data_IF_580010093951
#
_entry.id   IF_580010093951
#
_cell.length_a   1.000
_cell.length_b   1.000
_cell.length_c   1.000
_cell.angle_alpha   90.00
_cell.angle_beta   90.00
_cell.angle_gamma   90.00
#
_symmetry.space_group_name_H-M   'P 1'
#
loop_
_entity.id
_entity.type
_entity.pdbx_description
1 polymer ?
#
# COMPACT_ATOMS: atom_id res chain seq x y z
N UNK A 1 7.95 5.95 31.34
CA UNK A 1 8.89 5.10 30.75
C UNK A 1 9.41 6.15 29.56
N UNK A 2 10.69 6.50 29.50
CA UNK A 2 11.29 7.45 28.64
C UNK A 2 12.13 7.24 27.79
N UNK A 3 11.04 7.63 26.39
CA UNK A 3 11.53 7.50 25.15
C UNK A 3 12.91 7.91 24.81
N UNK A 4 13.97 8.36 25.30
CA UNK A 4 14.85 8.95 25.10
C UNK A 4 15.71 8.09 26.00
N UNK A 5 15.62 6.45 26.45
CA UNK A 5 16.25 5.98 26.94
C UNK A 5 17.99 5.23 25.85
N UNK A 6 18.99 5.53 26.72
CA UNK A 6 20.18 5.40 25.37
C UNK A 6 20.39 4.24 24.86
N UNK A 7 19.47 3.09 25.48
CA UNK A 7 19.51 1.45 25.22
C UNK A 7 18.35 1.40 23.97
N UNK A 8 17.32 2.06 23.85
CA UNK A 8 16.04 2.11 22.78
C UNK A 8 17.04 2.51 21.13
N UNK A 9 17.71 4.27 21.98
CA UNK A 9 18.46 4.47 20.87
C UNK A 9 19.54 3.68 19.91
N UNK A 10 20.13 3.15 20.54
CA UNK A 10 21.57 1.75 20.01
C UNK A 10 20.75 0.35 19.60
N UNK A 11 19.24 0.42 19.25
CA UNK A 11 18.81 -0.77 18.94
C UNK A 11 18.23 -0.47 17.68
N UNK A 12 17.94 1.35 16.99
CA UNK A 12 18.04 1.73 15.93
C UNK A 12 18.87 1.11 14.95
N UNK A 13 17.84 0.85 13.72
CA UNK A 13 18.91 0.42 12.34
C UNK A 13 18.60 2.03 11.65
N UNK A 14 19.66 2.64 11.96
CA UNK A 14 20.33 3.61 11.69
C UNK A 14 20.34 3.50 9.65
N UNK A 15 20.86 2.40 9.61
CA UNK A 15 20.92 2.26 7.79
C UNK A 15 19.65 2.29 7.30
N UNK A 16 18.87 1.64 7.82
CA UNK A 16 17.61 1.39 7.37
C UNK A 16 16.85 2.79 7.48
N UNK A 17 16.97 3.59 8.53
CA UNK A 17 16.49 5.37 8.73
C UNK A 17 17.41 6.11 7.71
N UNK A 18 18.11 5.65 7.43
CA UNK A 18 19.17 6.88 6.50
C UNK A 18 18.45 6.56 4.69
N UNK A 19 18.38 4.98 4.53
CA UNK A 19 18.05 4.63 3.27
C UNK A 19 16.37 5.40 3.30
N UNK A 20 15.96 5.39 4.21
CA UNK A 20 14.51 6.05 4.31
C UNK A 20 14.42 7.04 3.52
N UNK A 21 15.43 7.70 4.90
CA UNK A 21 15.22 9.62 4.55
C UNK A 21 16.15 10.12 3.04
N UNK A 22 17.31 8.82 2.55
CA UNK A 22 17.72 9.03 1.09
C UNK A 22 16.67 9.17 -0.24
N UNK A 23 15.48 7.72 0.65
CA UNK A 23 14.36 7.55 -0.71
C UNK A 23 13.13 9.45 -0.42
N UNK A 24 13.39 9.74 0.08
CA UNK A 24 12.20 10.82 0.81
C UNK A 24 13.17 11.99 0.12
N UNK A 25 14.17 11.98 0.06
CA UNK A 25 15.17 13.02 -0.91
C UNK A 25 14.99 13.06 -1.76
N UNK A 26 15.35 11.99 -2.59
CA UNK A 26 15.24 11.49 -4.22
C UNK A 26 13.75 11.52 -4.69
N UNK A 27 13.01 11.02 -3.89
CA UNK A 27 11.36 11.21 -4.13
C UNK A 27 10.98 12.99 -3.87
N UNK A 28 11.30 13.59 -3.23
CA UNK A 28 11.03 15.09 -3.05
C UNK A 28 12.04 15.82 -4.23
N UNK A 29 12.78 15.65 -4.78
CA UNK A 29 13.71 16.08 -6.16
C UNK A 29 12.93 15.90 -7.18
N UNK A 30 12.37 14.28 -7.75
CA UNK A 30 11.96 13.50 -9.15
C UNK A 30 10.84 14.38 -8.80
N UNK A 31 10.04 14.54 -8.05
CA UNK A 31 8.57 15.59 -7.91
C UNK A 31 9.14 16.76 -8.61
N UNK A 32 9.71 17.65 -7.78
CA UNK A 32 10.05 18.69 -7.67
C UNK A 32 10.30 19.24 -9.34
N UNK A 33 11.34 17.92 -10.36
CA UNK A 33 11.30 17.88 -11.10
C UNK A 33 10.47 17.95 -12.50
N UNK A 34 9.35 16.93 -12.03
CA UNK A 34 8.51 16.52 -12.92
C UNK A 34 7.27 17.50 -12.67
N UNK A 35 7.13 18.17 -11.56
CA UNK A 35 6.42 19.38 -11.57
C UNK A 35 6.69 20.44 -12.31
N UNK A 36 7.97 20.77 -12.53
CA UNK A 36 8.40 21.91 -13.12
C UNK A 36 7.97 22.53 -14.56
N UNK A 37 7.87 24.07 -13.90
CA UNK A 37 7.35 24.18 -15.65
C UNK A 37 8.42 24.60 -16.66
N UNK A 38 7.94 24.09 -18.03
CA UNK A 38 8.84 23.95 -19.07
C UNK A 38 9.96 24.87 -19.35
N UNK A 39 11.82 24.46 -19.39
CA UNK A 39 12.42 24.97 -19.56
C UNK A 39 12.55 25.38 -20.68
N UNK A 40 13.49 26.89 -21.23
CA UNK A 40 13.20 27.31 -22.20
C UNK A 40 14.28 27.85 -23.05
N UNK A 41 15.33 27.33 -22.16
CA UNK A 41 16.97 27.54 -22.15
C UNK A 41 17.36 28.91 -22.07
N UNK A 42 16.36 29.90 -21.58
CA UNK A 42 17.36 30.93 -21.39
C UNK A 42 17.45 31.08 -19.43
N UNK A 43 17.68 30.05 -18.61
CA UNK A 43 17.75 30.00 -17.28
C UNK A 43 19.48 29.93 -17.16
N UNK A 44 20.25 30.60 -16.61
CA UNK A 44 21.40 31.06 -16.52
C UNK A 44 22.40 30.16 -14.87
N UNK A 45 21.08 30.45 -14.32
CA UNK A 45 21.16 29.98 -12.54
C UNK A 45 20.88 29.43 -11.97
N UNK A 46 20.88 28.99 -10.96
CA UNK A 46 20.47 28.36 -9.93
C UNK A 46 18.58 28.89 -9.47
N UNK A 47 18.76 30.12 -9.09
CA UNK A 47 17.94 30.98 -9.07
C UNK A 47 16.49 30.33 -9.95
N UNK A 48 16.98 30.91 -11.55
CA UNK A 48 15.90 30.50 -12.50
C UNK A 48 15.43 29.36 -12.05
N UNK A 49 16.16 28.28 -11.83
CA UNK A 49 15.52 26.83 -12.18
C UNK A 49 14.55 26.61 -10.98
N UNK A 50 15.01 27.69 -9.95
CA UNK A 50 13.96 27.46 -8.15
C UNK A 50 12.67 28.16 -8.64
N UNK A 51 12.56 29.31 -9.77
CA UNK A 51 11.77 29.92 -9.76
C UNK A 51 10.66 29.02 -10.67
N UNK A 52 10.83 28.12 -11.26
CA UNK A 52 10.59 27.08 -12.48
C UNK A 52 9.83 25.85 -11.69
N UNK A 53 10.58 25.58 -10.37
CA UNK A 53 9.53 24.67 -9.61
C UNK A 53 8.33 24.89 -9.06
N UNK A 54 7.54 24.11 -8.83
CA UNK A 54 6.31 24.51 -8.30
C UNK A 54 5.94 24.03 -6.51
N UNK A 55 6.11 25.09 -6.01
CA UNK A 55 6.49 25.39 -4.80
C UNK A 55 5.09 24.63 -3.87
N UNK A 56 4.01 24.98 -4.43
CA UNK A 56 2.60 24.06 -3.64
C UNK A 56 2.81 22.42 -3.77
N UNK A 57 3.24 22.13 -4.69
CA UNK A 57 3.73 20.55 -4.87
C UNK A 57 4.39 20.29 -3.94
N UNK A 58 5.46 21.05 -3.47
CA UNK A 58 6.64 20.78 -2.92
C UNK A 58 6.59 20.84 -1.56
N UNK A 59 5.60 21.76 -1.02
CA UNK A 59 4.88 22.23 0.24
C UNK A 59 4.12 20.76 0.74
N UNK A 60 3.40 20.43 -0.32
CA UNK A 60 2.22 19.72 0.16
C UNK A 60 2.82 18.35 0.54
N UNK A 61 3.77 17.79 -0.52
CA UNK A 61 4.87 16.60 -0.41
C UNK A 61 5.68 16.79 1.33
N UNK A 62 6.34 17.64 1.29
CA UNK A 62 7.21 17.83 2.98
C UNK A 62 6.14 18.09 3.90
N UNK A 63 4.74 18.53 3.78
CA UNK A 63 3.70 18.32 4.93
C UNK A 63 3.38 16.83 4.93
N UNK A 64 3.08 15.90 4.14
CA UNK A 64 2.87 14.77 4.02
C UNK A 64 3.70 13.77 4.60
N UNK A 65 4.86 14.29 4.09
CA UNK A 65 6.33 13.79 5.16
C UNK A 65 6.34 13.95 6.76
N UNK A 66 5.76 15.36 7.00
CA UNK A 66 6.00 15.62 8.48
C UNK A 66 4.50 14.67 8.90
N UNK A 67 3.65 14.69 8.67
CA UNK A 67 2.58 13.95 9.07
C UNK A 67 2.99 12.33 9.21
N UNK A 68 3.46 11.91 7.68
CA UNK A 68 3.64 10.69 8.10
C UNK A 68 4.81 10.19 8.94
N UNK A 69 6.12 11.43 9.57
CA UNK A 69 6.69 10.72 10.07
C UNK A 69 6.47 11.44 11.96
N UNK A 70 5.56 11.80 12.07
CA UNK A 70 4.80 12.18 13.42
C UNK A 70 3.96 10.77 13.80
N UNK A 71 3.13 10.32 12.60
CA UNK A 71 2.69 8.98 12.73
C UNK A 71 3.47 7.93 13.16
N UNK A 72 4.90 8.06 12.22
CA UNK A 72 5.77 6.79 12.67
C UNK A 72 6.17 6.96 14.38
N UNK A 73 6.62 8.11 14.98
CA UNK A 73 6.72 8.12 15.87
C UNK A 73 6.07 8.12 17.30
N UNK A 74 4.25 8.37 16.76
CA UNK A 74 3.44 8.08 17.52
C UNK A 74 3.67 5.93 17.48
N UNK A 75 3.46 5.82 16.44
CA UNK A 75 3.36 4.18 16.87
C UNK A 75 4.90 3.56 17.27
N UNK A 76 5.64 3.97 17.00
CA UNK A 76 6.97 3.68 17.93
C UNK A 76 7.26 3.49 19.40
N UNK A 77 5.69 4.66 19.74
CA UNK A 77 5.76 4.71 21.33
C UNK A 77 4.89 3.83 22.01
N UNK A 78 3.59 3.09 20.79
CA UNK A 78 2.99 1.78 21.39
C UNK A 78 3.57 0.91 21.70
N UNK A 79 3.19 -0.17 22.42
CA UNK A 79 3.38 -1.32 22.47
C UNK A 79 2.78 -2.39 21.58
N UNK A 80 3.17 -3.17 20.65
CA UNK A 80 3.08 -3.98 19.55
C UNK A 80 1.72 -4.70 20.26
N UNK A 81 1.30 -5.01 21.43
CA UNK A 81 0.31 -5.87 22.07
C UNK A 81 -1.23 -5.46 21.91
N UNK A 82 -0.90 -3.87 22.05
CA UNK A 82 -2.28 -2.79 21.87
C UNK A 82 -2.26 -3.31 20.13
N UNK A 83 -1.96 -3.36 18.87
CA UNK A 83 -2.21 -3.87 18.06
C UNK A 83 -2.77 -5.22 17.64
N UNK A 84 -2.24 -6.07 18.28
CA UNK A 84 -3.17 -6.86 18.79
C UNK A 84 -4.20 -7.42 19.47
N UNK A 85 -4.68 -6.58 20.46
CA UNK A 85 -5.91 -6.48 20.98
C UNK A 85 -7.05 -5.69 19.83
N UNK A 86 -6.46 -4.41 19.49
CA UNK A 86 -7.37 -3.85 18.42
C UNK A 86 -7.65 -4.31 17.12
N UNK A 87 -6.91 -5.25 16.43
CA UNK A 87 -7.08 -5.91 15.43
C UNK A 87 -7.94 -6.06 14.68
N UNK A 88 -8.97 -6.74 15.44
CA UNK A 88 -10.64 -7.31 14.91
C UNK A 88 -11.24 -5.98 14.67
N UNK A 89 -11.45 -5.42 15.81
CA UNK A 89 -11.89 -3.56 15.93
C UNK A 89 -11.36 -3.29 14.61
N UNK A 90 -10.00 -2.65 14.47
CA UNK A 90 -8.88 -2.11 13.11
C UNK A 90 -9.86 -3.22 11.79
N UNK A 91 -10.05 -4.15 11.37
CA UNK A 91 -9.94 -4.65 10.72
C UNK A 91 -11.99 -4.36 10.17
N UNK A 92 -12.67 -4.84 11.19
CA UNK A 92 -13.96 -4.28 10.92
C UNK A 92 -14.22 -3.25 10.45
N UNK A 93 -13.99 -1.89 11.41
CA UNK A 93 -13.77 -0.73 10.98
C UNK A 93 -13.53 -0.01 9.67
N UNK A 94 -12.05 -0.84 9.03
CA UNK A 94 -11.99 -0.79 7.63
C UNK A 94 -12.69 -1.38 6.27
N UNK A 95 -13.38 -2.38 6.60
CA UNK A 95 -14.31 -2.84 6.11
C UNK A 95 -15.56 -2.30 6.13
N UNK A 96 -15.83 -1.43 7.22
CA UNK A 96 -16.84 -0.59 6.78
C UNK A 96 -16.65 0.72 6.11
N UNK A 97 -14.97 0.81 6.11
CA UNK A 97 -14.76 2.13 5.48
C UNK A 97 -15.36 1.87 3.98
N UNK A 98 -14.37 0.76 3.66
CA UNK A 98 -14.21 0.17 2.35
C UNK A 98 -16.08 0.29 1.76
N UNK A 99 -16.91 -0.32 2.60
CA UNK A 99 -18.29 -0.67 2.12
C UNK A 99 -18.77 1.14 1.82
N UNK A 100 -18.50 1.81 2.64
CA UNK A 100 -19.11 3.72 2.80
C UNK A 100 -18.43 4.02 1.26
N UNK A 101 -17.05 3.36 0.87
CA UNK A 101 -16.31 4.38 -0.58
C UNK A 101 -17.74 4.05 -1.74
N UNK A 102 -18.38 2.82 -1.58
CA UNK A 102 -19.22 2.56 -2.90
C UNK A 102 -20.53 3.71 -2.57
N UNK A 103 -21.10 4.56 -1.83
CA UNK A 103 -21.81 5.36 -1.92
C UNK A 103 -21.40 6.58 -2.06
N UNK A 104 -19.91 6.94 -0.78
CA UNK A 104 -19.67 8.55 -0.94
C UNK A 104 -18.06 8.35 -1.38
N UNK A 105 -17.39 7.44 -1.62
CA UNK A 105 -16.35 7.23 -2.70
C UNK A 105 -16.37 8.11 -4.13
N UNK A 106 -15.31 9.02 -4.28
CA UNK A 106 -14.72 9.96 -5.89
C UNK A 106 -13.80 9.07 -6.48
N UNK A 107 -14.12 9.26 -7.73
CA UNK A 107 -13.00 8.39 -8.20
C UNK A 107 -11.82 9.32 -8.96
N UNK A 108 -10.84 8.45 -8.65
CA UNK A 108 -9.50 9.27 -8.84
C UNK A 108 -8.25 7.84 -9.67
N UNK A 109 -7.58 8.28 -11.15
CA UNK A 109 -7.41 7.45 -11.83
C UNK A 109 -7.87 6.45 -12.20
N UNK A 110 -9.32 6.00 -12.04
CA UNK A 110 -9.94 5.08 -12.76
C UNK A 110 -10.19 4.09 -10.85
N UNK A 111 -10.10 4.10 -10.06
CA UNK A 111 -10.82 3.91 -8.84
C UNK A 111 -11.67 4.42 -8.19
N UNK A 112 -12.68 4.06 -7.31
CA UNK A 112 -13.62 4.64 -6.51
C UNK A 112 -13.32 4.08 -5.13
N UNK A 113 -11.66 4.21 -5.29
CA UNK A 113 -11.52 4.25 -3.51
C UNK A 113 -10.78 5.36 -3.12
N UNK A 114 -11.64 6.98 -3.17
CA UNK A 114 -10.89 7.88 -2.44
C UNK A 114 -12.19 8.76 -1.69
N UNK A 115 -11.89 8.96 -0.18
CA UNK A 115 -12.46 9.93 0.12
C UNK A 115 -12.12 11.16 0.09
N UNK A 116 -12.89 11.83 -0.30
CA UNK A 116 -12.02 13.74 -1.04
C UNK A 116 -12.62 14.53 0.20
N UNK A 117 -11.41 15.37 0.99
CA UNK A 117 -11.92 16.38 1.46
C UNK A 117 -12.00 18.07 1.18
N UNK A 118 -12.82 18.09 0.30
CA UNK A 118 -12.58 19.56 -0.53
C UNK A 118 -12.25 20.69 0.21
N UNK A 119 -12.27 20.68 1.62
CA UNK A 119 -12.03 21.58 2.53
C UNK A 119 -10.55 22.03 2.59
N UNK A 120 -9.86 20.18 2.94
CA UNK A 120 -8.94 20.66 3.17
C UNK A 120 -8.12 20.23 2.10
N UNK A 121 -8.58 19.77 0.90
CA UNK A 121 -7.75 19.48 -0.17
C UNK A 121 -6.82 18.41 -0.26
N UNK A 122 -7.59 17.53 0.85
CA UNK A 122 -7.01 15.89 1.16
C UNK A 122 -8.09 14.71 0.62
N UNK A 123 -7.14 14.05 0.14
CA UNK A 123 -8.04 13.02 0.14
C UNK A 123 -7.03 11.73 0.55
N UNK A 124 -8.25 10.53 1.07
CA UNK A 124 -7.68 9.62 1.86
C UNK A 124 -8.41 8.44 1.21
N UNK A 125 -7.60 7.33 0.72
CA UNK A 125 -7.62 6.14 0.44
C UNK A 125 -7.72 5.12 1.50
N UNK A 126 -9.32 4.09 1.92
CA UNK A 126 -9.08 3.21 2.80
C UNK A 126 -8.30 2.04 2.40
N UNK A 127 -8.47 1.79 1.20
CA UNK A 127 -7.55 0.82 0.65
C UNK A 127 -6.06 0.86 1.12
N UNK A 128 -5.55 1.92 1.54
CA UNK A 128 -3.88 2.05 1.85
C UNK A 128 -3.84 1.28 3.05
N UNK A 129 -4.99 2.12 4.15
CA UNK A 129 -5.33 1.42 5.35
C UNK A 129 -5.78 -0.43 5.44
N UNK A 130 -6.25 -0.81 4.74
CA UNK A 130 -6.69 -1.64 4.63
C UNK A 130 -5.68 -2.83 4.76
N UNK A 131 -4.21 -2.93 4.27
CA UNK A 131 -2.92 -2.98 3.79
C UNK A 131 -2.98 -3.44 5.72
N UNK A 132 -2.20 -2.32 6.35
CA UNK A 132 -1.87 -2.53 7.64
C UNK A 132 -2.80 -3.43 8.57
N UNK A 133 -4.41 -3.01 8.34
CA UNK A 133 -5.59 -3.60 9.20
C UNK A 133 -5.68 -5.18 8.99
N UNK A 134 -5.02 -5.07 7.65
CA UNK A 134 -4.86 -6.88 7.38
C UNK A 134 -3.59 -7.72 7.52
N UNK A 135 -2.38 -6.80 7.95
CA UNK A 135 -1.29 -7.32 8.00
C UNK A 135 -1.51 -7.86 9.70
N UNK A 136 -2.24 -6.64 10.67
CA UNK A 136 -2.66 -6.84 11.91
C UNK A 136 -3.33 -8.15 12.36
N UNK A 137 -4.36 -8.27 11.52
CA UNK A 137 -5.51 -9.00 11.50
C UNK A 137 -4.93 -10.95 11.43
N UNK A 138 -4.19 -11.09 10.04
CA UNK A 138 -3.80 -12.09 9.97
C UNK A 138 -2.84 -12.31 10.92
N UNK A 139 -1.50 -11.25 11.11
CA UNK A 139 -0.84 -12.10 11.97
C UNK A 139 -1.48 -12.61 13.59
N UNK A 140 -2.08 -11.60 13.74
CA UNK A 140 -3.20 -12.12 14.88
C UNK A 140 -3.77 -13.60 14.73
N UNK A 141 -4.41 -13.86 13.85
CA UNK A 141 -4.84 -15.17 14.12
C UNK A 141 -4.41 -16.32 13.37
N UNK A 142 -2.96 -15.74 12.78
CA UNK A 142 -1.99 -17.23 12.74
C UNK A 142 -1.32 -17.68 13.00
N UNK A 143 -0.87 -16.40 14.30
CA UNK A 143 0.15 -16.55 15.83
C UNK A 143 -0.64 -17.40 16.87
N UNK A 144 -2.24 -17.00 16.91
CA UNK A 144 -3.01 -18.23 17.77
C UNK A 144 -2.63 -19.19 17.42
N UNK A 145 -3.32 -19.24 15.90
CA UNK A 145 -3.31 -20.92 15.15
C UNK A 145 -2.00 -21.72 15.20
N UNK A 146 -0.88 -21.13 15.29
CA UNK A 146 0.70 -21.56 15.36
C UNK A 146 0.28 -21.98 16.78
N UNK A 147 0.13 -21.42 17.97
CA UNK A 147 0.31 -21.48 19.24
C UNK A 147 -0.37 -22.32 19.62
N UNK A 148 -2.15 -22.72 18.85
CA UNK A 148 -2.52 -24.01 19.17
C UNK A 148 -2.40 -25.21 18.51
N UNK A 149 -1.91 -25.50 17.65
CA UNK A 149 -1.61 -26.07 16.55
C UNK A 149 0.06 -26.44 16.49
N UNK A 150 1.25 -26.00 16.24
CA UNK A 150 2.18 -26.05 16.09
C UNK A 150 2.39 -24.75 14.81
N UNK A 151 3.77 -25.08 14.51
CA UNK A 151 4.42 -24.23 13.28
C UNK A 151 3.35 -24.57 12.27
N UNK A 152 2.82 -25.58 11.88
CA UNK A 152 2.06 -26.12 10.25
C UNK A 152 0.39 -25.34 10.78
N UNK A 153 -0.55 -24.71 10.46
CA UNK A 153 -1.83 -24.34 9.91
C UNK A 153 -1.73 -25.63 9.11
N UNK A 154 -3.91 -25.63 10.03
CA UNK A 154 -4.37 -26.83 9.16
C UNK A 154 -5.11 -25.83 8.39
N UNK A 155 -6.10 -27.03 7.44
CA UNK A 155 -6.55 -26.48 6.21
C UNK A 155 -7.38 -25.67 6.87
N UNK A 156 -8.48 -25.80 7.96
CA UNK A 156 -9.33 -25.12 8.19
C UNK A 156 -8.85 -23.60 8.83
N UNK A 157 -7.34 -23.61 9.32
CA UNK A 157 -7.16 -21.81 9.54
C UNK A 157 -6.26 -21.45 8.10
N UNK A 158 -5.87 -22.46 7.18
CA UNK A 158 -5.75 -21.39 5.87
C UNK A 158 -6.89 -21.06 5.40
N UNK A 159 -8.05 -21.52 5.48
CA UNK A 159 -9.20 -20.94 4.67
C UNK A 159 -10.31 -20.11 5.31
N UNK A 160 -9.71 -20.08 6.82
CA UNK A 160 -9.86 -18.71 7.61
C UNK A 160 -9.43 -17.38 7.57
N UNK A 161 -7.72 -17.74 7.36
CA UNK A 161 -7.12 -16.97 6.61
C UNK A 161 -7.45 -16.32 5.51
N UNK A 162 -7.39 -17.26 4.82
CA UNK A 162 -8.53 -17.04 3.21
C UNK A 162 -9.03 -15.97 3.60
N UNK A 163 -10.35 -16.05 3.70
CA UNK A 163 -11.51 -15.28 4.12
C UNK A 163 -11.31 -14.22 4.92
N UNK A 164 -10.08 -13.93 5.53
CA UNK A 164 -10.03 -12.94 5.82
C UNK A 164 -9.36 -11.54 5.48
N UNK A 165 -8.31 -12.61 4.07
CA UNK A 165 -7.59 -11.61 3.08
C UNK A 165 -9.17 -11.46 2.02
N UNK A 166 -9.81 -12.23 1.86
CA UNK A 166 -10.77 -12.39 0.69
C UNK A 166 -11.84 -11.35 0.76
N UNK A 167 -12.47 -10.81 2.05
CA UNK A 167 -13.05 -10.02 2.18
C UNK A 167 -13.00 -8.68 1.47
N UNK A 168 -11.36 -7.58 1.90
CA UNK A 168 -11.22 -6.69 1.50
C UNK A 168 -11.06 -6.73 0.08
N UNK A 169 -10.27 -7.78 0.02
CA UNK A 169 -9.83 -8.29 -1.51
C UNK A 169 -10.88 -7.82 -2.46
N UNK A 170 -12.03 -8.34 -2.13
CA UNK A 170 -13.01 -8.15 -2.82
C UNK A 170 -13.73 -6.93 -2.82
N UNK A 171 -13.65 -6.06 -1.83
CA UNK A 171 -14.86 -4.97 -1.80
C UNK A 171 -13.42 -4.07 -2.87
N UNK A 172 -12.13 -4.53 -2.91
CA UNK A 172 -11.25 -3.15 -3.28
C UNK A 172 -11.25 -3.62 -4.76
N UNK A 173 -11.87 -4.79 -5.29
CA UNK A 173 -11.95 -5.09 -6.56
C UNK A 173 -12.76 -4.34 -7.27
N UNK A 174 -13.98 -4.53 -6.34
CA UNK A 174 -15.38 -4.01 -6.73
C UNK A 174 -14.65 -2.58 -7.08
N UNK A 175 -14.19 -2.07 -6.28
CA UNK A 175 -13.79 -0.16 -6.51
C UNK A 175 -12.73 -0.06 -7.90
N UNK A 176 -12.37 -1.04 -8.69
CA UNK A 176 -11.50 -1.42 -9.44
C UNK A 176 -10.37 -0.49 -9.39
N UNK A 177 -9.46 -1.06 -7.85
CA UNK A 177 -8.39 -0.65 -7.35
C UNK A 177 -7.88 -2.28 -6.94
N UNK A 178 -7.45 -2.59 -8.71
CA UNK A 178 -6.56 -4.09 -8.94
C UNK A 178 -5.26 -4.24 -8.26
N UNK A 179 -4.38 -2.87 -8.74
CA UNK A 179 -3.08 -2.45 -8.00
C UNK A 179 -3.26 -2.66 -6.28
N UNK A 180 -4.07 -2.23 -5.32
CA UNK A 180 -4.47 -2.15 -3.75
C UNK A 180 -4.79 -3.83 -3.82
N UNK A 181 -5.98 -4.34 -4.82
CA UNK A 181 -6.34 -5.81 -4.13
C UNK A 181 -4.97 -6.72 -4.40
N UNK A 182 -3.79 -6.91 -5.40
CA UNK A 182 -2.57 -7.25 -5.37
C UNK A 182 -1.50 -7.31 -4.35
N UNK A 183 -1.72 -6.15 -3.80
CA UNK A 183 -0.98 -6.50 -2.73
C UNK A 183 -1.61 -6.90 -1.52
N UNK A 184 -2.97 -6.88 -1.39
CA UNK A 184 -3.55 -7.69 -0.35
C UNK A 184 -3.25 -8.92 -0.51
N UNK A 185 -3.12 -9.62 -1.79
CA UNK A 185 -2.43 -10.86 -1.88
C UNK A 185 -0.86 -10.96 -1.84
N UNK A 186 -0.28 -9.97 -1.78
CA UNK A 186 1.16 -10.41 -1.31
C UNK A 186 1.57 -10.63 0.18
N UNK A 187 0.77 -10.01 0.74
CA UNK A 187 0.56 -9.61 2.31
C UNK A 187 0.08 -11.00 2.96
N UNK A 188 -0.95 -11.67 2.23
CA UNK A 188 -1.61 -12.61 2.83
C UNK A 188 -0.11 -14.22 2.53
N UNK A 189 0.21 -14.25 1.11
CA UNK A 189 1.66 -15.44 0.59
C UNK A 189 2.36 -15.05 1.22
N UNK A 190 3.13 -13.57 1.78
CA UNK A 190 3.84 -13.33 2.96
C UNK A 190 3.69 -14.00 3.85
N UNK A 191 2.61 -13.92 4.53
CA UNK A 191 2.50 -13.86 5.90
C UNK A 191 2.23 -15.62 5.89
N UNK A 192 1.64 -16.23 4.94
CA UNK A 192 1.49 -17.78 5.02
C UNK A 192 3.13 -18.33 5.01
N UNK A 193 3.67 -18.04 4.34
CA UNK A 193 5.21 -17.74 4.35
C UNK A 193 6.26 -18.04 5.26
N UNK A 194 5.91 -16.91 5.99
CA UNK A 194 6.38 -16.84 7.28
C UNK A 194 6.10 -18.21 8.23
N UNK A 195 4.35 -18.40 8.46
CA UNK A 195 4.12 -19.35 9.09
C UNK A 195 4.49 -20.52 9.01
N UNK A 196 5.02 -20.60 7.87
CA UNK A 196 5.76 -21.91 7.04
C UNK A 196 4.49 -22.83 7.12
N UNK A 197 3.78 -22.88 6.53
CA UNK A 197 2.48 -23.42 5.92
C UNK A 197 3.54 -24.74 4.73
N UNK A 198 2.45 -25.48 4.73
CA UNK A 198 2.73 -27.07 3.85
C UNK A 198 2.86 -25.95 2.40
N UNK A 199 3.95 -26.58 1.84
CA UNK A 199 4.11 -26.62 0.36
C UNK A 199 2.99 -26.63 -0.63
N UNK A 200 2.29 -27.48 0.04
CA UNK A 200 1.01 -28.24 -1.47
C UNK A 200 0.24 -26.96 -1.03
N UNK A 201 0.47 -26.14 -0.44
CA UNK A 201 -0.89 -25.03 -0.24
C UNK A 201 -0.53 -23.84 -1.13
N UNK A 202 1.44 -23.45 -1.46
CA UNK A 202 1.75 -22.42 -1.88
C UNK A 202 1.74 -23.16 -3.62
N UNK A 203 1.76 -24.24 -3.86
CA UNK A 203 1.58 -24.83 -5.07
C UNK A 203 0.01 -24.41 -5.77
N UNK A 204 -0.98 -25.11 -5.12
CA UNK A 204 -2.39 -24.58 -5.06
C UNK A 204 -2.46 -22.94 -5.93
N UNK A 205 -1.75 -22.24 -4.71
CA UNK A 205 -1.92 -20.59 -4.77
C UNK A 205 -1.30 -20.37 -5.81
N UNK A 206 -0.06 -21.04 -6.36
CA UNK A 206 0.77 -20.65 -7.61
C UNK A 206 -0.21 -20.89 -9.03
N UNK A 207 -0.64 -22.14 -9.23
CA UNK A 207 -1.69 -22.71 -10.12
C UNK A 207 -2.63 -22.01 -10.23
N UNK A 208 -3.03 -21.20 -9.29
CA UNK A 208 -4.46 -20.74 -8.86
C UNK A 208 -4.07 -18.88 -9.44
N UNK A 209 -2.91 -19.22 -8.94
CA UNK A 209 -2.58 -17.37 -9.76
C UNK A 209 -2.01 -17.84 -11.42
N UNK A 210 -1.33 -18.65 -11.80
CA UNK A 210 -1.04 -18.95 -13.17
C UNK A 210 -2.36 -19.10 -14.23
N UNK A 211 -3.82 -19.48 -13.38
CA UNK A 211 -4.36 -19.71 -14.12
C UNK A 211 -5.34 -18.54 -14.13
N UNK A 212 -5.55 -17.92 -12.55
CA UNK A 212 -6.91 -16.59 -12.56
C UNK A 212 -6.03 -15.15 -12.98
N UNK A 213 -4.62 -15.09 -13.19
CA UNK A 213 -4.14 -13.63 -13.71
C UNK A 213 -4.13 -13.79 -15.20
N UNK A 214 -4.23 -14.89 -16.34
CA UNK A 214 -4.89 -14.97 -17.40
C UNK A 214 -5.65 -14.82 -17.69
N UNK A 215 -6.97 -14.91 -17.12
CA UNK A 215 -8.10 -14.97 -17.18
C UNK A 215 -8.60 -13.87 -16.57
N UNK A 216 -8.47 -13.22 -15.42
CA UNK A 216 -8.49 -11.79 -15.37
C UNK A 216 -7.92 -10.87 -16.28
N UNK A 217 -6.99 -10.87 -17.37
CA UNK A 217 -6.31 -9.99 -18.09
C UNK A 217 -7.64 -10.39 -18.89
N UNK A 218 -7.67 -11.51 -19.59
CA UNK A 218 -8.53 -11.70 -21.05
C UNK A 218 -10.07 -11.36 -20.39
N UNK A 219 -10.75 -11.32 -19.16
CA UNK A 219 -12.28 -11.19 -19.20
C UNK A 219 -12.60 -10.11 -17.93
N UNK A 220 -11.39 -9.77 -17.51
CA UNK A 220 -12.46 -8.97 -16.13
C UNK A 220 -11.66 -7.36 -16.14
N UNK A 221 -10.48 -7.23 -16.95
CA UNK A 221 -9.70 -5.80 -17.14
C UNK A 221 -9.95 -5.07 -18.42
N UNK A 222 -10.60 -3.94 -17.63
CA UNK A 222 -10.90 -2.87 -19.15
C UNK A 222 -9.78 -2.45 -19.76
N UNK A 223 -9.67 -2.18 -21.26
CA UNK A 223 -9.01 -1.90 -22.12
C UNK A 223 -7.67 -1.03 -21.84
N UNK A 224 -8.51 -0.01 -20.87
CA UNK A 224 -7.10 0.62 -20.41
C UNK A 224 -6.36 0.16 -19.19
N UNK A 225 -6.53 -0.12 -18.66
CA UNK A 225 -5.77 -1.38 -17.66
C UNK A 225 -4.97 -2.72 -18.17
N UNK A 226 -5.60 -2.85 -19.28
CA UNK A 226 -5.12 -3.72 -19.91
C UNK A 226 -3.71 -3.09 -20.78
N UNK A 227 -3.68 -2.21 -21.89
CA UNK A 227 -2.77 -0.87 -21.81
C UNK A 227 -1.57 -1.05 -20.36
N UNK A 228 -1.93 -0.89 -19.48
CA UNK A 228 -1.29 -0.13 -18.96
C UNK A 228 -0.41 -1.89 -18.41
N UNK A 229 -0.41 -3.03 -18.43
CA UNK A 229 0.56 -3.97 -18.50
C UNK A 229 1.02 -3.84 -19.58
N UNK A 230 0.25 -3.70 -20.71
CA UNK A 230 1.23 -4.31 -22.06
C UNK A 230 2.32 -3.17 -21.86
N UNK A 231 1.88 -1.81 -21.66
CA UNK A 231 3.12 -0.85 -21.64
C UNK A 231 4.50 -1.27 -21.21
N UNK A 232 3.48 -1.87 -19.80
CA UNK A 232 4.94 -2.54 -18.85
C UNK A 232 5.70 -3.52 -19.34
N UNK A 233 5.27 -4.86 -20.17
CA UNK A 233 5.59 -5.17 -20.87
C UNK A 233 6.59 -5.56 -21.59
N UNK A 234 5.88 -4.56 -22.87
CA UNK A 234 6.11 -3.87 -23.77
C UNK A 234 6.18 -3.04 -24.41
N UNK A 235 6.80 -1.81 -24.43
CA UNK A 235 7.03 -0.21 -24.08
C UNK A 235 6.52 0.12 -25.22
N UNK A 236 7.33 -0.75 -26.19
CA UNK A 236 7.49 -0.16 -27.77
C UNK A 236 5.86 -0.61 -28.44
N UNK A 237 5.29 -1.53 -28.16
CA UNK A 237 4.24 -1.68 -28.55
C UNK A 237 2.57 -1.16 -27.89
N UNK A 238 3.00 0.03 -27.15
CA UNK A 238 2.03 0.34 -26.55
C UNK A 238 1.94 1.52 -27.42
N UNK A 239 -0.36 1.93 -27.51
CA UNK A 239 -0.11 2.93 -27.95
C UNK A 239 -0.31 4.34 -27.17
N UNK A 240 0.14 5.45 -28.06
CA UNK A 240 0.47 6.21 -28.05
C UNK A 240 -0.19 7.22 -26.20
N UNK A 241 -1.71 6.51 -26.53
CA UNK A 241 -2.72 7.49 -25.23
C UNK A 241 -2.45 6.58 -23.54
N UNK A 242 -1.45 5.45 -24.00
CA UNK A 242 -0.78 4.68 -22.77
C UNK A 242 0.36 4.89 -22.42
N UNK A 243 0.95 6.26 -23.04
CA UNK A 243 2.17 6.17 -22.35
C UNK A 243 2.41 7.93 -21.43
N UNK A 244 0.94 8.53 -21.08
CA UNK A 244 0.79 9.35 -20.49
C UNK A 244 -0.15 8.91 -19.01
#
# INVERSE_FOLDING_TARGET
MSLFDKKYLKRIDWVTVGIVLALVVFGTIALASVQAKPFDGTEHGIADYMDKLNMEYLQKHITNFLVGLAAMIIFLVFDYSIFKTFAMWAYIGIIGLLMLLFIFGKVRGGAQGWFVFDTLERAIQPGELSKIALIVMLSKYVSAAMDRDGRLLKFKDVMIALGITFVPFMLIVLQPDYGTAIVLLVIMVVTFFVAQIKWIYIIFAAVGAGVGLPLMYFFVLTPKQRDRIDVFLNPSAASDDAKY
#
